data_IF_563238286937
#
_entry.id   IF_563238286937
#
_cell.length_a   1.000
_cell.length_b   1.000
_cell.length_c   1.000
_cell.angle_alpha   90.00
_cell.angle_beta   90.00
_cell.angle_gamma   90.00
#
_symmetry.space_group_name_H-M   'P 1'
#
loop_
_entity.id
_entity.type
_entity.pdbx_description
1 polymer ?
#
# COMPACT_ATOMS: atom_id res chain seq x y z
N UNK A 1 -21.80 7.32 8.41
CA UNK A 1 -20.13 6.23 8.81
C UNK A 1 -19.96 6.82 10.37
N UNK A 2 -19.97 5.75 11.27
CA UNK A 2 -20.06 5.10 12.11
C UNK A 2 -18.43 5.15 12.18
N UNK A 3 -17.56 5.93 13.31
CA UNK A 3 -15.96 5.90 13.15
C UNK A 3 -16.26 5.24 14.76
N UNK A 4 -14.92 4.64 15.11
CA UNK A 4 -14.20 3.71 16.34
C UNK A 4 -13.27 4.42 16.46
N UNK A 5 -12.47 4.96 17.87
CA UNK A 5 -11.16 5.17 17.84
C UNK A 5 -10.54 4.18 18.76
N UNK A 6 -9.34 3.71 18.40
CA UNK A 6 -8.42 3.00 18.76
C UNK A 6 -7.37 3.47 19.43
N UNK A 7 -7.16 4.12 20.92
CA UNK A 7 -6.56 4.79 21.68
C UNK A 7 -4.82 4.06 21.72
N UNK A 8 -3.75 4.57 21.48
CA UNK A 8 -2.43 3.68 21.33
C UNK A 8 -1.15 4.40 22.06
N UNK A 9 -1.27 5.24 22.34
CA UNK A 9 -0.53 6.42 23.15
C UNK A 9 -0.90 7.41 23.85
N UNK A 10 -0.19 8.37 24.49
CA UNK A 10 -0.67 9.27 25.36
C UNK A 10 0.05 10.17 25.75
N UNK A 11 0.30 11.75 25.09
CA UNK A 11 1.83 12.40 25.49
C UNK A 11 1.35 13.15 26.43
N UNK A 12 0.43 13.76 27.32
CA UNK A 12 -0.19 14.51 28.01
C UNK A 12 -1.29 14.17 29.07
N UNK A 13 -0.99 14.32 30.61
CA UNK A 13 -2.72 14.11 31.78
C UNK A 13 -2.07 14.94 32.05
N UNK A 14 -3.01 15.22 32.68
CA UNK A 14 -3.50 16.41 33.84
C UNK A 14 -2.53 17.48 34.04
N UNK A 15 -1.91 17.98 33.85
CA UNK A 15 -1.33 19.28 33.73
C UNK A 15 0.46 18.60 33.51
N UNK A 16 0.65 17.43 33.18
CA UNK A 16 1.67 16.77 33.17
C UNK A 16 1.85 16.44 32.04
N UNK A 17 3.62 16.72 30.91
CA UNK A 17 4.01 16.48 30.17
C UNK A 17 4.51 14.80 30.24
N UNK A 18 4.22 13.83 29.20
CA UNK A 18 4.81 12.21 29.20
C UNK A 18 5.62 12.31 28.15
N UNK A 19 5.92 12.82 26.96
CA UNK A 19 7.04 12.90 26.16
C UNK A 19 8.73 11.86 26.89
N UNK A 20 8.68 12.29 27.79
CA UNK A 20 10.40 11.93 27.97
C UNK A 20 9.99 10.54 28.95
N UNK A 21 8.84 9.85 28.87
CA UNK A 21 8.37 8.87 29.87
C UNK A 21 8.30 7.48 28.85
N UNK A 22 9.13 6.80 29.45
CA UNK A 22 8.87 5.48 28.35
C UNK A 22 7.65 4.83 27.86
N UNK A 23 7.36 4.16 26.88
CA UNK A 23 6.18 4.22 26.57
C UNK A 23 5.35 2.95 27.23
N UNK A 24 5.92 2.18 28.15
CA UNK A 24 5.57 1.46 29.08
C UNK A 24 4.36 1.89 30.16
N UNK A 25 5.61 2.51 30.89
CA UNK A 25 4.77 4.04 31.67
C UNK A 25 3.65 4.87 31.04
N UNK A 26 3.64 5.42 30.20
CA UNK A 26 2.61 6.27 29.07
C UNK A 26 1.42 4.78 29.41
N UNK A 27 1.75 3.53 28.48
CA UNK A 27 0.94 2.55 28.15
C UNK A 27 -0.26 2.46 29.83
N UNK A 28 0.11 2.51 31.13
CA UNK A 28 -0.08 2.37 32.41
C UNK A 28 -1.70 3.61 32.28
N UNK A 29 -1.10 4.86 32.22
CA UNK A 29 -2.13 6.16 32.41
C UNK A 29 -2.98 5.68 31.19
N UNK A 30 -2.58 5.39 30.10
CA UNK A 30 -4.13 4.81 29.31
C UNK A 30 -4.79 3.80 29.66
N UNK A 31 -4.47 2.86 30.37
CA UNK A 31 -4.99 1.55 30.81
C UNK A 31 -6.20 2.17 31.98
N UNK A 32 -5.62 3.24 33.07
CA UNK A 32 -6.00 3.91 34.50
C UNK A 32 -7.24 4.64 33.74
N UNK A 33 -6.68 5.29 32.71
CA UNK A 33 -8.13 6.67 32.52
C UNK A 33 -8.92 6.06 31.38
N UNK A 34 -8.42 5.60 30.24
CA UNK A 34 -9.50 4.83 29.74
C UNK A 34 -10.68 3.88 29.32
N UNK A 35 -11.51 3.99 29.49
CA UNK A 35 -12.82 2.45 29.38
C UNK A 35 -13.31 2.47 28.21
N UNK A 36 -13.31 1.16 27.95
CA UNK A 36 -13.55 0.99 26.40
C UNK A 36 -14.89 0.93 26.42
N UNK A 37 -15.28 1.23 25.15
CA UNK A 37 -16.69 0.84 24.36
C UNK A 37 -16.92 0.27 23.30
N UNK A 38 -17.37 -0.94 23.15
CA UNK A 38 -17.13 -1.55 22.23
C UNK A 38 -17.88 -0.87 20.76
N UNK A 39 -17.06 -0.43 19.10
CA UNK A 39 -17.30 0.35 18.02
C UNK A 39 -17.20 2.13 18.39
N UNK A 40 -16.83 2.16 19.68
CA UNK A 40 -16.83 4.20 19.96
C UNK A 40 -15.67 4.36 20.22
N UNK A 41 -14.90 3.62 21.53
CA UNK A 41 -13.70 4.18 21.53
C UNK A 41 -12.73 3.10 22.75
N UNK A 42 -12.01 2.18 21.52
CA UNK A 42 -11.13 1.06 22.18
C UNK A 42 -9.73 1.55 22.39
N UNK A 43 -8.79 0.34 22.68
CA UNK A 43 -7.49 0.69 22.73
C UNK A 43 -7.06 -0.62 22.03
N UNK A 44 -5.75 0.06 21.43
CA UNK A 44 -5.07 -0.92 20.23
C UNK A 44 -4.90 -2.15 21.11
N UNK A 45 -5.22 -3.63 20.29
CA UNK A 45 -4.42 -4.64 20.65
C UNK A 45 -3.10 -4.73 20.87
N UNK A 46 -2.62 -5.48 21.93
CA UNK A 46 -1.24 -5.30 22.16
C UNK A 46 -0.49 -6.54 22.38
N UNK A 47 0.32 -6.89 21.88
CA UNK A 47 1.46 -8.47 22.41
C UNK A 47 2.89 -7.72 23.31
N UNK A 48 3.40 -8.03 24.52
CA UNK A 48 4.32 -7.54 24.68
C UNK A 48 5.48 -8.75 24.85
N UNK A 49 6.94 -8.34 24.87
CA UNK A 49 7.72 -9.57 24.68
C UNK A 49 9.11 -8.83 25.72
N UNK A 50 9.32 -9.50 26.21
CA UNK A 50 10.13 -9.07 27.60
C UNK A 50 11.33 -9.07 27.12
N UNK A 51 12.10 -8.94 27.33
CA UNK A 51 13.64 -8.54 27.48
C UNK A 51 14.48 -10.47 27.56
N UNK A 52 13.88 -11.22 28.32
CA UNK A 52 13.98 -12.78 28.47
C UNK A 52 14.11 -13.68 27.28
N UNK A 53 12.65 -13.05 26.85
CA UNK A 53 12.06 -13.83 25.16
C UNK A 53 12.84 -12.98 24.10
N UNK A 54 12.87 -12.25 24.20
CA UNK A 54 13.00 -11.12 22.50
C UNK A 54 14.47 -12.03 22.04
N UNK A 55 14.91 -13.05 21.81
CA UNK A 55 15.51 -13.76 21.02
C UNK A 55 14.69 -14.32 19.12
N UNK A 56 16.08 -14.54 18.72
CA UNK A 56 15.64 -14.39 17.39
C UNK A 56 16.01 -16.31 17.53
N UNK A 57 16.35 -17.05 18.47
CA UNK A 57 16.42 -18.50 18.46
C UNK A 57 15.25 -19.16 19.18
N UNK A 58 14.15 -17.95 19.61
CA UNK A 58 13.01 -18.62 20.47
C UNK A 58 11.47 -18.57 19.66
N UNK A 59 11.34 -19.24 19.06
CA UNK A 59 10.10 -20.13 18.48
C UNK A 59 9.14 -19.99 18.53
N UNK A 60 8.79 -19.87 19.90
CA UNK A 60 7.50 -19.31 20.98
C UNK A 60 7.08 -18.01 21.04
N UNK A 61 8.12 -17.14 20.85
CA UNK A 61 8.13 -15.49 20.40
C UNK A 61 7.92 -15.37 19.37
N UNK A 62 8.84 -16.03 18.37
CA UNK A 62 8.20 -15.57 16.78
C UNK A 62 6.96 -16.50 16.66
N UNK A 63 6.60 -17.35 16.97
CA UNK A 63 4.80 -18.00 16.88
C UNK A 63 4.14 -16.91 17.26
N UNK A 64 4.36 -16.46 18.46
CA UNK A 64 3.13 -15.45 19.03
C UNK A 64 3.28 -13.98 18.23
N UNK A 65 4.30 -13.94 17.82
CA UNK A 65 4.60 -12.62 17.27
C UNK A 65 3.41 -13.10 15.94
N UNK A 66 4.04 -13.99 15.27
CA UNK A 66 3.43 -14.12 13.62
C UNK A 66 1.70 -13.98 13.70
N UNK A 67 1.44 -15.04 15.01
CA UNK A 67 0.03 -15.27 15.06
C UNK A 67 -0.58 -14.02 15.40
N UNK A 68 -0.18 -12.81 16.16
CA UNK A 68 -0.58 -11.78 16.16
C UNK A 68 -0.71 -10.68 15.12
N UNK A 69 0.04 -10.95 14.42
CA UNK A 69 0.52 -10.02 12.58
C UNK A 69 -0.21 -10.48 12.00
N UNK A 70 -0.88 -11.76 11.84
CA UNK A 70 -1.77 -12.27 11.31
C UNK A 70 -3.59 -12.45 11.64
N UNK A 71 -3.82 -12.24 12.97
CA UNK A 71 -4.79 -11.84 13.21
C UNK A 71 -5.20 -10.15 12.97
N UNK A 72 -4.16 -9.72 13.38
CA UNK A 72 -4.14 -8.16 13.17
C UNK A 72 -4.34 -8.00 11.34
N UNK A 73 -4.08 -8.14 10.56
CA UNK A 73 -4.37 -8.73 8.76
C UNK A 73 -5.64 -8.69 8.99
N UNK A 74 -6.26 -10.08 9.38
CA UNK A 74 -7.48 -10.10 9.97
C UNK A 74 -8.62 -9.30 10.15
N UNK A 75 -8.38 -8.99 10.79
CA UNK A 75 -9.29 -7.88 12.12
C UNK A 75 -8.83 -6.12 10.59
N UNK A 76 -9.16 -6.25 9.70
CA UNK A 76 -8.78 -5.38 8.78
C UNK A 76 -7.88 -4.10 8.86
N UNK A 77 -6.33 -4.60 9.45
CA UNK A 77 -5.44 -3.87 9.58
C UNK A 77 -4.54 -3.57 9.04
N UNK A 78 -3.42 -2.67 8.92
CA UNK A 78 -2.45 -2.69 7.86
C UNK A 78 -1.43 -3.74 7.79
N UNK A 79 -1.37 -4.23 9.13
CA UNK A 79 -0.29 -4.91 10.01
C UNK A 79 -0.15 -4.28 11.64
N UNK A 80 1.48 -4.56 12.41
CA UNK A 80 1.70 -4.15 13.37
C UNK A 80 2.84 -3.18 13.58
N UNK A 81 2.08 -2.56 14.89
CA UNK A 81 3.36 -1.36 15.10
C UNK A 81 4.10 -2.17 15.96
N UNK A 82 5.43 -2.72 15.99
CA UNK A 82 6.69 -2.70 17.03
C UNK A 82 7.00 -1.41 17.52
N UNK A 83 7.07 -1.25 18.63
CA UNK A 83 7.40 -0.35 19.34
C UNK A 83 8.24 -0.55 21.09
N UNK A 84 9.17 0.25 20.97
CA UNK A 84 10.52 -0.56 22.34
C UNK A 84 9.49 0.29 23.26
N UNK A 85 9.57 -0.62 24.57
CA UNK A 85 8.74 -0.14 26.25
C UNK A 85 9.67 0.35 26.80
N UNK A 86 10.86 0.48 26.94
CA UNK A 86 11.76 0.97 27.87
C UNK A 86 12.84 1.68 27.70
N UNK A 87 13.98 1.18 26.41
CA UNK A 87 14.83 1.84 26.25
C UNK A 87 14.73 2.93 24.90
N UNK A 88 15.23 3.79 25.27
CA UNK A 88 15.25 4.79 23.80
C UNK A 88 13.37 4.95 23.85
N UNK A 89 12.74 5.23 24.50
CA UNK A 89 11.46 4.58 24.45
C UNK A 89 10.28 6.02 24.58
N UNK A 90 11.14 7.01 24.68
CA UNK A 90 10.25 8.36 24.84
C UNK A 90 9.46 8.86 23.46
N UNK A 91 8.40 9.36 23.33
CA UNK A 91 8.04 10.14 22.18
C UNK A 91 8.50 11.29 21.93
N UNK A 92 9.37 10.83 20.53
CA UNK A 92 9.87 12.03 20.00
C UNK A 92 9.22 12.94 18.65
N UNK A 93 8.87 13.97 19.17
CA UNK A 93 7.89 14.64 17.94
C UNK A 93 8.32 14.91 16.65
N UNK A 94 8.37 14.91 15.47
CA UNK A 94 8.96 15.49 14.59
C UNK A 94 10.19 14.62 13.92
N UNK A 95 10.51 13.33 14.45
CA UNK A 95 11.46 12.65 14.57
C UNK A 95 11.18 11.30 13.77
N UNK A 96 11.98 11.04 13.18
CA UNK A 96 12.30 9.54 12.49
C UNK A 96 12.90 8.54 13.12
N UNK A 97 12.47 7.63 14.28
CA UNK A 97 13.30 7.47 15.07
C UNK A 97 12.75 5.39 14.63
N UNK A 98 14.14 4.89 15.54
CA UNK A 98 13.66 3.66 14.98
C UNK A 98 12.91 2.53 16.21
N UNK A 99 12.42 3.41 17.31
CA UNK A 99 11.85 2.85 18.33
C UNK A 99 10.36 2.43 18.04
N UNK A 100 10.20 3.00 16.89
CA UNK A 100 8.67 2.28 16.25
C UNK A 100 8.85 2.19 14.89
N UNK A 101 8.67 0.40 14.27
CA UNK A 101 8.61 0.01 13.71
C UNK A 101 7.04 -0.50 12.95
N UNK A 102 6.93 0.03 11.40
CA UNK A 102 5.60 -0.86 10.86
C UNK A 102 6.30 -2.20 10.16
N UNK A 103 5.47 -2.99 10.30
CA UNK A 103 5.46 -4.26 9.95
C UNK A 103 4.24 -4.52 8.81
N UNK A 104 4.08 -4.60 7.73
CA UNK A 104 2.95 -4.51 7.13
C UNK A 104 3.24 -5.63 6.02
N UNK A 105 1.99 -6.26 5.87
CA UNK A 105 1.40 -7.64 5.27
C UNK A 105 2.71 -7.59 3.54
N UNK A 106 2.15 -6.61 2.66
CA UNK A 106 2.87 -5.85 1.99
C UNK A 106 4.06 -6.25 1.94
N UNK A 107 5.39 -6.04 3.11
CA UNK A 107 6.32 -5.80 3.56
C UNK A 107 6.80 -7.30 3.56
N UNK A 108 6.09 -8.03 4.01
CA UNK A 108 6.51 -9.72 4.56
C UNK A 108 6.80 -10.65 3.18
N UNK A 109 8.14 -11.15 2.51
CA UNK A 109 7.97 -12.11 1.45
C UNK A 109 7.43 -13.01 1.49
N UNK A 110 6.44 -13.82 0.77
CA UNK A 110 5.50 -14.64 0.59
C UNK A 110 3.78 -14.49 1.41
N UNK A 111 3.84 -13.35 2.09
CA UNK A 111 2.56 -12.82 2.20
C UNK A 111 1.87 -12.30 1.21
N UNK A 112 2.08 -11.56 0.96
CA UNK A 112 1.65 -10.03 0.24
C UNK A 112 1.36 -10.33 -1.04
N UNK A 113 0.21 -10.40 -1.90
CA UNK A 113 0.33 -10.44 -3.37
C UNK A 113 0.63 -9.18 -4.11
N UNK A 114 1.06 -10.12 -5.34
CA UNK A 114 2.12 -8.77 -6.28
C UNK A 114 1.87 -9.34 -7.80
N UNK A 115 1.43 -7.80 -8.33
CA UNK A 115 0.66 -7.68 -9.82
C UNK A 115 2.08 -7.68 -10.99
N UNK A 116 2.22 -8.40 -11.64
CA UNK A 116 3.62 -8.11 -12.76
C UNK A 116 2.17 -7.20 -14.04
N UNK A 117 3.03 -6.15 -13.88
CA UNK A 117 2.93 -4.74 -14.53
C UNK A 117 3.43 -4.14 -15.36
N UNK A 118 3.16 -3.74 -16.15
CA UNK A 118 3.56 -3.00 -17.29
C UNK A 118 3.57 -1.83 -17.50
N UNK A 119 4.93 -0.55 -17.20
CA UNK A 119 4.83 0.81 -17.39
C UNK A 119 4.63 1.15 -18.63
N UNK A 120 3.81 1.95 -19.02
CA UNK A 120 3.07 2.67 -19.88
C UNK A 120 3.41 4.01 -20.63
N UNK A 121 4.01 4.74 -19.04
CA UNK A 121 3.56 5.92 -19.39
C UNK A 121 4.71 6.72 -17.98
N UNK A 122 4.56 7.64 -17.88
CA UNK A 122 5.08 8.66 -16.47
C UNK A 122 5.12 9.90 -16.63
N UNK A 123 5.02 10.86 -15.40
CA UNK A 123 5.13 12.00 -15.08
C UNK A 123 6.73 12.43 -14.50
N UNK A 124 7.24 13.52 -15.09
CA UNK A 124 8.43 13.92 -13.87
C UNK A 124 7.89 14.21 -12.56
N UNK A 125 8.82 14.15 -11.43
CA UNK A 125 8.40 13.82 -10.58
C UNK A 125 8.46 15.68 -9.96
N UNK A 126 8.78 15.46 -8.33
CA UNK A 126 8.72 16.82 -8.04
C UNK A 126 10.19 16.99 -6.90
N UNK A 127 10.29 18.31 -6.62
CA UNK A 127 11.41 18.09 -5.62
C UNK A 127 12.28 17.36 -5.56
N UNK A 128 13.17 16.58 -4.70
CA UNK A 128 13.96 15.49 -5.15
C UNK A 128 13.94 15.13 -6.54
N UNK A 129 13.04 14.96 -6.66
CA UNK A 129 12.50 13.63 -8.34
C UNK A 129 12.76 14.84 -9.45
N UNK A 130 12.92 15.82 -8.76
CA UNK A 130 12.31 16.84 -9.99
C UNK A 130 12.97 16.17 -11.41
N UNK A 131 14.13 15.66 -11.66
CA UNK A 131 14.62 15.35 -12.99
C UNK A 131 14.32 13.83 -13.49
N UNK A 132 13.61 12.94 -12.80
CA UNK A 132 13.58 11.66 -13.06
C UNK A 132 11.82 11.05 -12.95
N UNK A 133 11.62 10.31 -13.76
CA UNK A 133 9.92 10.05 -14.14
C UNK A 133 9.64 9.38 -13.07
N UNK A 134 8.58 9.72 -11.97
CA UNK A 134 7.95 9.60 -10.74
C UNK A 134 6.74 10.40 -11.01
N UNK A 135 5.45 10.09 -10.92
CA UNK A 135 5.02 8.39 -10.87
C UNK A 135 5.38 7.95 -12.48
N UNK A 136 5.27 6.05 -12.17
CA UNK A 136 5.24 5.44 -13.91
C UNK A 136 3.73 5.33 -13.44
N UNK A 137 3.16 5.15 -14.72
CA UNK A 137 1.61 4.54 -14.95
C UNK A 137 1.66 3.19 -15.03
N UNK A 138 1.35 2.43 -14.62
CA UNK A 138 1.24 1.00 -14.73
C UNK A 138 0.21 0.35 -14.87
N UNK A 139 0.41 -0.64 -16.02
CA UNK A 139 -1.32 -1.97 -16.31
C UNK A 139 -1.18 -2.73 -16.12
N UNK A 140 -2.05 -3.32 -16.57
CA UNK A 140 -2.01 -5.18 -16.58
C UNK A 140 -2.44 -5.63 -18.28
N UNK A 141 -2.63 -6.78 -19.03
CA UNK A 141 -3.30 -7.03 -19.93
C UNK A 141 -4.70 -7.55 -19.99
N UNK A 142 -5.32 -7.42 -21.25
CA UNK A 142 -6.65 -7.69 -21.10
C UNK A 142 -6.37 -8.50 -22.61
N UNK A 143 -6.47 -9.93 -22.61
CA UNK A 143 -6.82 -10.85 -23.46
C UNK A 143 -7.58 -10.81 -24.67
N UNK A 144 -8.85 -10.33 -24.16
CA UNK A 144 -9.95 -10.29 -25.10
C UNK A 144 -9.87 -9.18 -25.71
N UNK A 145 -9.27 -8.52 -25.62
CA UNK A 145 -9.10 -6.88 -25.80
C UNK A 145 -8.10 -6.28 -26.82
N UNK A 146 -6.95 -7.14 -26.27
CA UNK A 146 -5.91 -6.44 -26.80
C UNK A 146 -5.08 -5.46 -26.53
N UNK A 147 -5.63 -5.51 -25.07
CA UNK A 147 -5.55 -3.89 -24.31
C UNK A 147 -4.42 -4.13 -23.23
N UNK A 148 -3.81 -2.69 -22.85
CA UNK A 148 -3.10 -2.36 -21.72
C UNK A 148 -4.18 -1.69 -21.16
N UNK A 149 -4.64 -2.18 -19.42
CA UNK A 149 -5.63 -0.93 -18.61
C UNK A 149 -4.83 -0.61 -17.79
N UNK A 150 -5.18 0.58 -17.67
CA UNK A 150 -4.15 0.75 -16.19
C UNK A 150 -4.39 0.43 -14.81
N UNK A 151 -3.85 0.28 -14.22
CA UNK A 151 -4.01 -0.13 -12.99
C UNK A 151 -3.88 0.65 -11.60
N UNK A 152 -2.63 1.54 -11.80
CA UNK A 152 -2.36 2.07 -10.89
C UNK A 152 -0.56 3.40 -11.24
N UNK A 153 -0.67 4.20 -9.99
CA UNK A 153 0.72 4.85 -10.18
C UNK A 153 1.66 4.60 -9.19
N UNK A 154 2.74 4.26 -9.69
CA UNK A 154 3.88 3.88 -8.69
C UNK A 154 5.15 5.21 -8.87
N UNK A 155 5.30 5.18 -7.25
CA UNK A 155 6.20 6.54 -6.89
C UNK A 155 7.14 5.61 -6.09
N UNK A 156 7.38 4.71 -5.52
CA UNK A 156 7.77 4.40 -4.41
C UNK A 156 8.88 3.18 -5.17
N UNK A 157 9.67 2.50 -4.29
CA UNK A 157 10.85 1.50 -4.20
C UNK A 157 11.36 1.30 -5.26
N UNK A 158 11.81 2.38 -6.00
CA UNK A 158 12.90 2.96 -6.45
C UNK A 158 14.73 3.65 -6.13
N UNK A 159 15.82 2.54 -6.78
CA UNK A 159 17.10 3.56 -6.49
C UNK A 159 17.62 4.61 -7.08
N UNK A 160 17.79 5.20 -6.45
CA UNK A 160 18.48 6.26 -7.76
C UNK A 160 19.21 6.10 -8.57
N UNK A 161 19.76 4.58 -8.80
CA UNK A 161 20.37 4.21 -9.62
C UNK A 161 18.96 3.27 -10.77
N UNK A 162 18.03 2.98 -10.80
CA UNK A 162 16.78 2.83 -11.23
C UNK A 162 16.41 3.76 -11.91
N UNK A 163 16.27 4.81 -11.49
CA UNK A 163 15.80 6.32 -12.21
C UNK A 163 16.98 6.42 -13.59
N UNK A 164 18.33 6.37 -13.05
CA UNK A 164 18.61 6.44 -14.35
C UNK A 164 18.93 5.55 -15.58
N UNK A 165 18.71 3.98 -15.15
CA UNK A 165 18.70 3.21 -15.90
C UNK A 165 17.29 3.88 -16.71
N UNK A 166 16.08 3.85 -16.13
CA UNK A 166 14.92 3.90 -16.73
C UNK A 166 14.85 5.45 -17.56
N UNK A 167 15.40 5.92 -17.14
CA UNK A 167 15.21 7.59 -18.09
C UNK A 167 16.22 7.51 -19.21
N UNK A 168 17.69 6.09 -19.20
CA UNK A 168 18.20 5.97 -20.55
C UNK A 168 17.02 4.83 -21.86
N UNK A 169 16.64 3.90 -20.75
CA UNK A 169 15.37 3.16 -21.54
C UNK A 169 14.50 3.57 -21.90
N UNK A 170 13.51 4.56 -21.11
CA UNK A 170 12.88 5.85 -21.85
C UNK A 170 13.20 6.67 -22.44
N UNK A 171 14.03 6.48 -23.65
CA UNK A 171 14.52 7.70 -24.20
C UNK A 171 14.02 7.48 -26.03
N UNK A 172 14.22 8.51 -26.83
CA UNK A 172 14.01 8.45 -28.23
C UNK A 172 12.51 7.64 -28.65
N UNK A 173 12.68 6.82 -29.61
CA UNK A 173 11.29 6.04 -30.07
C UNK A 173 10.69 5.25 -29.07
N UNK A 174 11.13 4.68 -28.18
CA UNK A 174 10.74 4.18 -26.56
C UNK A 174 9.48 5.04 -25.94
N UNK A 175 9.75 6.83 -26.12
CA UNK A 175 8.52 8.20 -26.03
C UNK A 175 7.66 7.81 -26.84
N UNK A 176 6.42 7.73 -26.95
CA UNK A 176 4.95 7.67 -27.70
C UNK A 176 5.09 9.10 -27.93
N UNK A 177 4.69 9.30 -28.99
CA UNK A 177 3.98 10.81 -29.26
C UNK A 177 2.76 11.23 -28.65
N UNK A 178 2.11 10.05 -28.47
CA UNK A 178 0.51 10.48 -28.42
C UNK A 178 0.33 9.06 -27.28
N UNK A 179 -0.86 8.93 -27.11
CA UNK A 179 -1.42 7.81 -26.44
C UNK A 179 -1.83 6.42 -27.34
N UNK A 180 -1.28 5.44 -27.55
CA UNK A 180 -2.03 4.57 -28.31
C UNK A 180 -2.95 4.38 -27.76
N UNK A 181 -3.80 3.32 -28.64
CA UNK A 181 -5.32 3.31 -28.96
C UNK A 181 -5.79 2.29 -27.98
N UNK A 182 -5.06 1.15 -27.82
CA UNK A 182 -4.73 0.44 -27.27
C UNK A 182 -4.29 0.29 -25.53
N UNK A 183 -4.28 1.49 -25.18
CA UNK A 183 -3.88 2.00 -23.52
C UNK A 183 -5.68 2.53 -22.94
N UNK A 184 -5.57 1.79 -22.20
CA UNK A 184 -7.20 1.86 -21.87
C UNK A 184 -6.97 2.65 -20.28
N UNK A 185 -7.14 3.95 -20.19
CA UNK A 185 -6.80 5.01 -18.95
C UNK A 185 -7.44 6.30 -19.06
N UNK A 186 -8.39 6.93 -17.88
CA UNK A 186 -8.34 8.63 -17.94
C UNK A 186 -7.25 8.94 -17.38
N UNK A 187 -5.94 8.39 -17.28
CA UNK A 187 -4.91 9.30 -16.50
C UNK A 187 -4.21 9.69 -17.64
N UNK A 188 -3.40 10.82 -17.62
CA UNK A 188 -2.92 11.52 -18.33
C UNK A 188 -1.49 11.89 -17.98
N UNK A 189 -0.56 11.10 -18.31
CA UNK A 189 0.63 11.17 -18.48
C UNK A 189 1.21 12.48 -19.24
N UNK A 190 2.99 12.72 -18.86
CA UNK A 190 3.63 13.73 -19.12
C UNK A 190 4.34 12.75 -20.56
N UNK A 191 4.45 11.74 -20.50
CA UNK A 191 5.33 10.64 -21.04
C UNK A 191 4.54 9.38 -21.09
N UNK A 192 4.28 9.16 -22.45
CA UNK A 192 4.02 7.77 -23.11
C UNK A 192 4.72 6.72 -23.91
N UNK A 193 4.72 5.56 -23.17
CA UNK A 193 6.30 4.55 -22.98
C UNK A 193 5.50 3.70 -24.40
N UNK A 194 6.63 2.72 -24.90
CA UNK A 194 6.31 1.58 -25.07
C UNK A 194 6.14 0.58 -24.24
N UNK A 195 5.07 -0.64 -24.60
CA UNK A 195 5.18 -1.50 -23.95
C UNK A 195 6.27 -2.41 -23.98
N UNK A 196 7.13 -2.65 -22.92
CA UNK A 196 8.46 -3.54 -23.51
C UNK A 196 9.07 -3.80 -22.04
N UNK A 197 8.66 -3.18 -20.79
CA UNK A 197 8.87 -3.92 -19.54
C UNK A 197 7.53 -4.36 -18.57
N UNK A 198 8.22 -5.34 -17.57
CA UNK A 198 7.51 -5.78 -16.81
C UNK A 198 8.30 -5.89 -15.46
N UNK A 199 6.92 -4.92 -14.39
CA UNK A 199 7.66 -5.26 -13.00
C UNK A 199 6.77 -5.67 -12.09
N UNK A 200 7.42 -6.28 -11.27
CA UNK A 200 6.60 -6.98 -9.78
C UNK A 200 6.46 -5.67 -9.30
N UNK A 201 4.92 -5.22 -8.83
CA UNK A 201 4.30 -4.32 -8.22
C UNK A 201 3.78 -5.43 -6.76
N UNK A 202 4.21 -4.29 -5.83
CA UNK A 202 2.94 -5.01 -4.77
C UNK A 202 2.43 -3.56 -3.72
N UNK A 203 1.44 -3.74 -3.17
CA UNK A 203 0.36 -2.94 -2.57
C UNK A 203 -0.19 -3.31 -1.29
N UNK A 204 -0.49 -2.28 -0.57
CA UNK A 204 -1.19 -2.70 0.81
C UNK A 204 -2.92 -3.45 0.00
N UNK A 205 -3.68 -2.97 -0.71
CA UNK A 205 -4.87 -3.37 -0.79
C UNK A 205 -5.53 -3.22 -2.14
N UNK A 206 -6.21 -3.25 -2.96
CA UNK A 206 -7.34 -3.11 -4.42
C UNK A 206 -8.40 -2.47 -3.91
N UNK A 207 -8.52 -0.92 -4.53
CA UNK A 207 -9.84 -0.12 -4.36
C UNK A 207 -10.51 -0.29 -5.57
N UNK A 208 -12.19 -0.03 -5.76
CA UNK A 208 -11.99 1.09 -7.11
C UNK A 208 -11.80 2.52 -7.10
N UNK A 209 -11.24 2.41 -8.26
CA UNK A 209 -10.90 3.65 -8.88
C UNK A 209 -11.92 4.15 -10.42
N UNK A 210 -12.11 5.56 -10.25
CA UNK A 210 -12.42 6.28 -10.94
C UNK A 210 -12.02 6.70 -12.06
N UNK A 211 -10.58 6.33 -12.13
CA UNK A 211 -9.86 6.67 -13.43
C UNK A 211 -9.03 6.11 -14.40
N UNK A 212 -8.94 4.57 -13.22
CA UNK A 212 -8.22 3.27 -13.64
C UNK A 212 -8.87 2.20 -14.36
N UNK A 213 -8.54 1.70 -15.39
CA UNK A 213 -9.88 0.93 -16.30
C UNK A 213 -9.33 -0.82 -16.38
N UNK A 214 -8.30 -0.96 -15.69
CA UNK A 214 -8.14 -2.57 -15.06
C UNK A 214 -9.45 -2.84 -14.51
N UNK A 215 -9.85 -4.13 -15.39
CA UNK A 215 -11.08 -4.99 -14.90
C UNK A 215 -12.60 -3.91 -14.87
N UNK A 216 -12.75 -3.00 -15.27
CA UNK A 216 -13.81 -2.41 -15.52
C UNK A 216 -14.67 -3.32 -16.38
N UNK A 217 -15.93 -3.60 -15.73
CA UNK A 217 -17.13 -4.08 -16.48
C UNK A 217 -17.66 -5.61 -15.78
N UNK A 218 -16.21 -6.09 -14.62
CA UNK A 218 -15.78 -7.62 -14.55
C UNK A 218 -16.40 -6.97 -12.68
N UNK A 219 -15.67 -6.40 -12.11
CA UNK A 219 -15.95 -6.12 -10.68
C UNK A 219 -17.21 -4.79 -10.79
N UNK A 220 -17.17 -3.68 -11.38
CA UNK A 220 -18.35 -2.65 -11.22
C UNK A 220 -18.01 -2.26 -12.96
N UNK A 221 -19.52 -1.85 -13.16
CA UNK A 221 -20.13 -1.17 -14.53
C UNK A 221 -19.23 -0.20 -15.13
N UNK A 222 -18.97 0.81 -14.18
CA UNK A 222 -18.34 1.76 -14.82
C UNK A 222 -16.51 2.27 -14.07
N UNK A 223 -16.33 1.74 -13.58
CA UNK A 223 -15.08 2.02 -12.24
C UNK A 223 -14.39 0.68 -12.90
N UNK A 224 -12.98 0.98 -12.72
CA UNK A 224 -12.03 -0.02 -12.61
C UNK A 224 -11.44 -0.46 -11.57
N UNK A 225 -10.19 -1.12 -11.33
CA UNK A 225 -9.55 -1.45 -9.60
C UNK A 225 -8.00 -0.77 -9.89
N UNK A 226 -7.87 -0.96 -9.06
CA UNK A 226 -6.42 0.08 -8.40
C UNK A 226 -5.87 -0.07 -7.65
N UNK A 227 -4.39 0.12 -7.56
CA UNK A 227 -3.51 -0.98 -6.37
C UNK A 227 -3.25 0.06 -5.43
N UNK A 228 -3.47 0.30 -4.17
CA UNK A 228 -3.10 1.49 -3.41
C UNK A 228 -2.08 1.45 -2.34
N UNK A 229 -1.23 2.18 -2.59
CA UNK A 229 0.14 2.65 -1.90
C UNK A 229 0.92 1.37 -3.02
N UNK A 230 1.15 1.46 -3.96
CA UNK A 230 1.85 0.49 -4.76
C UNK A 230 3.08 1.34 -4.80
N UNK A 231 4.17 -0.08 -4.61
CA UNK A 231 5.62 -0.14 -5.05
C UNK A 231 6.37 -1.01 -5.97
N UNK A 232 7.10 -0.63 -6.38
CA UNK A 232 8.29 -1.10 -7.05
C UNK A 232 8.90 -2.41 -6.66
N UNK A 233 9.49 -3.93 -6.55
CA UNK A 233 9.96 -4.36 -6.30
C UNK A 233 11.04 -4.83 -6.69
N UNK A 234 10.58 -5.43 -8.05
CA UNK A 234 11.67 -5.44 -9.21
C UNK A 234 11.05 -5.63 -10.76
N UNK A 235 12.22 -5.60 -11.45
CA UNK A 235 11.75 -5.79 -12.75
C UNK A 235 11.67 -7.48 -13.38
N UNK A 236 11.15 -7.74 -14.44
CA UNK A 236 10.80 -9.51 -14.70
C UNK A 236 10.97 -9.46 -15.90
N UNK A 237 12.31 -9.59 -16.12
CA UNK A 237 12.90 -9.17 -17.83
C UNK A 237 12.83 -10.55 -18.62
N UNK A 238 12.31 -11.97 -18.07
CA UNK A 238 11.55 -13.05 -18.51
C UNK A 238 10.46 -13.11 -19.09
N UNK A 239 9.59 -12.13 -18.87
CA UNK A 239 8.21 -11.78 -19.38
C UNK A 239 8.11 -11.25 -20.12
N UNK A 240 7.07 -11.40 -21.07
CA UNK A 240 6.50 -10.80 -22.32
C UNK A 240 5.75 -9.60 -21.79
N UNK A 241 5.18 -8.28 -22.12
CA UNK A 241 4.05 -7.09 -21.58
C UNK A 241 2.92 -8.12 -21.67
N UNK A 242 2.59 -9.12 -22.96
CA UNK A 242 1.52 -9.61 -23.27
C UNK A 242 1.50 -10.94 -21.91
N UNK A 243 2.17 -11.58 -21.63
CA UNK A 243 1.87 -12.25 -20.30
C UNK A 243 2.29 -11.71 -19.06
N UNK A 244 2.04 -10.36 -18.57
CA UNK A 244 1.68 -9.85 -17.24
C UNK A 244 0.46 -9.97 -17.01
N UNK A 245 0.36 -9.84 -15.61
CA UNK A 245 -0.68 -9.65 -14.83
C UNK A 245 -1.96 -9.30 -15.58
N UNK A 246 -3.37 -9.99 -15.88
CA UNK A 246 -4.51 -9.74 -16.51
C UNK A 246 -5.30 -8.60 -15.90
N UNK A 247 -6.20 -7.83 -16.74
CA UNK A 247 -7.74 -7.57 -15.91
C UNK A 247 -8.88 -8.85 -14.94
N UNK A 248 -8.39 -10.16 -15.50
CA UNK A 248 -9.23 -11.01 -14.98
C UNK A 248 -8.08 -11.05 -13.30
N UNK A 249 -6.76 -11.42 -13.83
CA UNK A 249 -5.87 -11.79 -12.00
C UNK A 249 -6.33 -10.84 -11.27
N UNK A 250 -6.29 -9.34 -11.56
CA UNK A 250 -6.89 -7.77 -10.67
C UNK A 250 -7.95 -7.97 -10.20
N UNK A 251 -8.91 -8.45 -10.69
CA UNK A 251 -10.29 -8.54 -10.31
C UNK A 251 -10.80 -9.55 -9.36
N UNK A 252 -9.87 -10.77 -9.57
CA UNK A 252 -9.88 -12.22 -8.58
C UNK A 252 -9.22 -11.86 -7.44
N UNK A 253 -7.56 -11.08 -7.19
CA UNK A 253 -7.15 -10.50 -6.30
C UNK A 253 -8.13 -9.44 -5.74
N UNK A 254 -8.67 -8.38 -6.24
CA UNK A 254 -9.92 -7.70 -5.76
C UNK A 254 -10.49 -8.44 -4.55
N UNK A 255 -11.54 -9.56 -5.23
CA UNK A 255 -12.31 -10.40 -4.69
C UNK A 255 -11.91 -11.16 -3.43
N UNK A 256 -10.44 -11.31 -3.34
CA UNK A 256 -10.09 -12.52 -2.38
C UNK A 256 -9.89 -11.55 -1.46
N UNK A 257 -9.50 -10.20 -1.33
CA UNK A 257 -9.08 -9.38 -0.17
C UNK A 257 -10.19 -9.46 1.08
N UNK A 258 -9.52 -9.67 2.31
CA UNK A 258 -10.07 -9.74 3.67
C UNK A 258 -11.07 -8.66 3.92
N UNK A 259 -10.39 -7.48 3.80
CA UNK A 259 -11.44 -6.09 3.11
C UNK A 259 -12.59 -5.99 2.36
N UNK A 260 -13.81 -6.52 2.92
CA UNK A 260 -14.86 -6.69 1.40
C UNK A 260 -15.15 -4.94 1.84
N UNK A 261 -15.12 -4.14 0.18
CA UNK A 261 -15.94 -3.14 -0.03
C UNK A 261 -17.10 -2.84 -0.11
N UNK A 262 -17.54 -2.36 0.22
CA UNK A 262 -19.15 -2.58 -0.24
C UNK A 262 -19.25 -1.68 -2.06
N UNK A 263 -19.91 -2.79 -2.79
CA UNK A 263 -19.99 -2.36 -4.63
C UNK A 263 -20.95 -1.89 -4.78
N UNK A 264 -21.61 -0.94 -4.24
CA UNK A 264 -23.05 0.32 -4.68
C UNK A 264 -22.75 0.37 -6.44
N UNK A 265 -24.21 0.14 -7.22
CA UNK A 265 -24.24 -0.08 -8.50
C UNK A 265 -24.19 0.87 -8.84
N UNK A 266 -24.89 2.52 -8.06
CA UNK A 266 -25.18 3.36 -8.78
C UNK A 266 -24.38 4.49 -9.43
N UNK A 267 -25.05 4.04 -10.72
CA UNK A 267 -24.18 5.10 -11.56
C UNK A 267 -24.43 6.12 -11.44
N UNK A 268 -23.58 7.20 -12.21
CA UNK A 268 -23.61 9.27 -11.95
C UNK A 268 -25.03 9.52 -12.53
N UNK A 269 -25.95 9.53 -11.41
CA UNK A 269 -27.12 9.98 -11.98
C UNK A 269 -28.47 9.44 -11.43
N UNK A 270 -28.72 10.42 -10.41
CA UNK A 270 -29.70 11.28 -9.77
C UNK A 270 -29.68 12.63 -8.92
N UNK A 271 -29.60 12.92 -10.06
CA UNK A 271 -29.91 14.62 -9.25
C UNK A 271 -31.23 14.90 -8.57
N UNK A 272 -31.41 15.04 -7.02
CA UNK A 272 -32.13 14.98 -6.44
C UNK A 272 -32.67 16.53 -6.74
N UNK A 273 -34.39 16.05 -7.35
CA UNK A 273 -35.26 17.67 -7.51
C UNK A 273 -35.86 16.96 -5.96
#
# INVERSE_FOLDING_TARGET
VDICVFVFDIMFCNGQRLLDNPLRQRRSYIHDLFQEKPGYLELAQQLTVEEDEASIDNSSTLHRMSSFFEKACQSSCEGIMLKTLDIDAGYSASKRCDSWLKVKRDYVEGLGDSLDLVPIGAWYGNGRKAGWYSPFLMACYNPESEEFQSVCRVMSGFSDDFYKEMKEFYSGEKILPKKPVYYKTDEQPELWFTAEQVWEIRGADLTLSPVHHAAIGIVHPSRGISVRMPRHIRCVPDRSPEDCSTATDVASMFRAQTRKMEVSSDGPGASHQ
#
